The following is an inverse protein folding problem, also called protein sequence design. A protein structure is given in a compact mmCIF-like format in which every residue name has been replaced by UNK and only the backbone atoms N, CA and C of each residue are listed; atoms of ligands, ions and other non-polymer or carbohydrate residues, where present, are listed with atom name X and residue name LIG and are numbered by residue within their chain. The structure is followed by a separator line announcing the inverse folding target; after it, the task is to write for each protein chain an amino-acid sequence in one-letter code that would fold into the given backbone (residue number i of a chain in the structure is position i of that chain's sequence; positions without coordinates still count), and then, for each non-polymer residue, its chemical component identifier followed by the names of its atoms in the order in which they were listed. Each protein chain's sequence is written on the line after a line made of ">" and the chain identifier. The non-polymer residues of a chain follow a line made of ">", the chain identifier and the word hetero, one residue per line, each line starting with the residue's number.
data_IF_337450246238
#
_entry.id   IF_337450246238
#
_cell.length_a   1.000
_cell.length_b   1.000
_cell.length_c   1.000
_cell.angle_alpha   90.00
_cell.angle_beta   90.00
_cell.angle_gamma   90.00
#
_symmetry.space_group_name_H-M   'P 1'
#
loop_
_entity.id
_entity.type
_entity.pdbx_description
1 polymer ?
#
# COMPACT_ATOMS: atom_id res chain seq x y z
N UNK A 1 8.39 1.19 13.94
CA UNK A 1 7.26 1.64 14.35
C UNK A 1 6.65 0.12 14.01
N UNK A 2 6.23 -0.83 14.87
CA UNK A 2 5.23 -1.47 13.98
C UNK A 2 3.84 -1.24 14.29
N UNK A 3 2.97 -1.26 12.70
CA UNK A 3 1.61 -1.03 12.94
C UNK A 3 0.65 -1.94 13.58
N UNK A 4 0.23 -1.24 14.72
CA UNK A 4 -1.32 -1.67 15.15
C UNK A 4 -2.48 -2.01 14.54
N UNK A 5 -2.59 -3.67 14.44
CA UNK A 5 -3.92 -3.86 13.54
C UNK A 5 -5.20 -2.92 13.88
N UNK A 6 -5.61 -2.43 15.28
CA UNK A 6 -6.79 -2.09 15.55
C UNK A 6 -6.55 -0.19 15.21
N UNK A 7 -5.44 -0.29 14.90
CA UNK A 7 -5.28 1.22 13.73
C UNK A 7 -6.35 1.05 12.59
N UNK A 8 -7.85 0.58 12.64
CA UNK A 8 -8.22 1.61 11.38
C UNK A 8 -7.91 2.74 10.81
N UNK A 9 -6.42 2.64 10.14
CA UNK A 9 -5.65 3.76 9.54
C UNK A 9 -7.19 4.66 9.20
N UNK A 10 -7.09 6.13 9.01
CA UNK A 10 -7.56 6.71 9.25
C UNK A 10 -7.82 6.55 7.49
N UNK A 11 -9.25 6.54 7.09
CA UNK A 11 -9.37 6.13 5.49
C UNK A 11 -8.55 7.14 4.94
N UNK A 12 -7.94 7.26 3.35
CA UNK A 12 -6.70 7.92 3.18
C UNK A 12 -7.31 9.11 2.37
N UNK A 13 -6.90 10.32 2.28
CA UNK A 13 -7.73 11.05 1.55
C UNK A 13 -8.09 11.26 0.35
N UNK A 14 -9.39 11.62 -0.08
CA UNK A 14 -10.00 10.98 -1.37
C UNK A 14 -9.39 11.54 -2.08
N UNK A 15 -8.96 12.99 -2.59
CA UNK A 15 -7.89 13.84 -3.06
C UNK A 15 -6.48 12.99 -3.60
N UNK A 16 -5.96 12.25 -2.19
CA UNK A 16 -4.81 11.78 -2.20
C UNK A 16 -5.33 10.08 -3.22
N UNK A 17 -5.44 9.87 -2.81
CA UNK A 17 -5.89 8.59 -3.93
C UNK A 17 -6.02 8.43 -5.35
N UNK A 18 -7.45 9.68 -5.81
CA UNK A 18 -7.58 10.80 -7.17
C UNK A 18 -6.01 10.68 -7.89
N UNK A 19 -5.14 11.50 -6.74
CA UNK A 19 -4.15 11.54 -7.12
C UNK A 19 -2.85 10.81 -7.79
N UNK A 20 -3.25 10.11 -6.81
CA UNK A 20 -2.15 8.70 -7.15
C UNK A 20 -2.62 8.02 -8.46
N UNK A 21 -4.20 7.45 -8.46
CA UNK A 21 -5.12 7.17 -9.75
C UNK A 21 -4.42 7.70 -11.04
N UNK A 22 -4.61 9.32 -10.87
CA UNK A 22 -4.36 9.70 -12.14
C UNK A 22 -2.93 9.95 -12.71
N UNK A 23 -2.03 9.38 -11.92
CA UNK A 23 -0.20 9.56 -12.35
C UNK A 23 -0.34 8.29 -12.84
N UNK A 24 -0.30 8.31 -14.28
CA UNK A 24 0.40 7.66 -15.19
C UNK A 24 1.45 6.18 -15.05
N UNK A 25 2.81 6.72 -14.18
CA UNK A 25 3.66 5.96 -13.71
C UNK A 25 3.16 5.26 -12.66
N UNK A 26 2.46 5.84 -11.58
CA UNK A 26 1.79 5.50 -10.35
C UNK A 26 1.04 4.01 -11.21
N UNK A 27 0.54 3.94 -12.07
CA UNK A 27 -0.83 3.13 -12.45
C UNK A 27 0.27 1.87 -13.15
N UNK A 28 1.49 2.11 -13.81
CA UNK A 28 2.29 1.11 -14.14
C UNK A 28 2.64 0.41 -13.28
N UNK A 29 3.26 0.94 -12.10
CA UNK A 29 3.87 0.28 -11.14
C UNK A 29 2.75 -0.90 -10.64
N UNK A 30 1.31 0.05 -10.03
CA UNK A 30 0.36 -1.13 -10.25
C UNK A 30 -0.09 -2.14 -10.59
N UNK A 31 0.29 -1.95 -11.74
CA UNK A 31 -0.12 -3.54 -12.76
C UNK A 31 1.30 -3.81 -12.64
N UNK A 32 2.52 -3.36 -12.36
CA UNK A 32 3.59 -4.55 -13.08
C UNK A 32 3.26 -5.23 -11.02
N UNK A 33 2.68 -5.02 -10.53
CA UNK A 33 2.57 -5.57 -8.82
C UNK A 33 1.61 -6.97 -8.58
N UNK A 34 2.22 -7.76 -9.29
CA UNK A 34 1.19 -9.29 -9.46
C UNK A 34 2.27 -9.86 -8.31
N UNK A 35 3.25 -9.79 -7.86
CA UNK A 35 3.53 -10.52 -7.02
C UNK A 35 4.65 -8.99 -5.19
N UNK A 36 5.09 -9.65 -4.58
CA UNK A 36 5.40 -8.47 -3.92
C UNK A 36 7.38 -7.79 -4.79
N UNK A 37 7.46 -7.06 -5.04
CA UNK A 37 8.52 -6.55 -5.49
C UNK A 37 9.19 -5.32 -4.98
N UNK A 38 10.04 -4.92 -5.01
CA UNK A 38 11.52 -4.36 -4.51
C UNK A 38 11.32 -2.99 -5.74
N UNK A 39 11.28 -1.92 -4.59
CA UNK A 39 11.82 -0.60 -5.87
C UNK A 39 12.59 -0.59 -6.84
N UNK A 40 13.61 -1.31 -6.66
CA UNK A 40 14.84 -1.48 -7.67
C UNK A 40 13.71 -2.44 -8.66
N UNK A 41 13.74 -3.45 -8.60
CA UNK A 41 12.33 -4.43 -9.54
C UNK A 41 11.57 -3.90 -10.38
N UNK A 42 10.87 -3.04 -9.49
CA UNK A 42 9.80 -2.26 -10.00
C UNK A 42 10.45 -1.01 -11.01
N UNK A 43 11.47 -0.11 -10.61
CA UNK A 43 12.36 0.54 -11.44
C UNK A 43 12.76 -0.03 -12.96
N UNK A 44 13.00 -1.24 -13.09
CA UNK A 44 13.96 -1.65 -14.20
C UNK A 44 12.67 -2.30 -15.04
N UNK A 45 11.60 -2.58 -14.22
CA UNK A 45 10.61 -3.37 -15.34
C UNK A 45 9.34 -2.42 -16.09
N UNK A 46 9.14 -1.35 -14.73
CA UNK A 46 8.29 -0.31 -15.70
C UNK A 46 9.36 0.92 -16.17
N UNK A 47 10.31 1.03 -16.57
CA UNK A 47 11.33 1.60 -17.24
C UNK A 47 11.79 3.29 -16.74
N UNK A 48 11.28 3.34 -15.32
CA UNK A 48 11.20 4.30 -14.53
C UNK A 48 12.46 4.82 -13.63
N UNK A 49 12.81 5.86 -13.89
CA UNK A 49 13.94 5.95 -12.63
C UNK A 49 14.00 6.22 -11.13
N UNK A 50 14.97 4.90 -10.66
CA UNK A 50 14.75 4.77 -9.29
C UNK A 50 14.27 5.44 -8.29
N UNK A 51 14.70 7.16 -8.21
CA UNK A 51 14.08 8.29 -7.64
C UNK A 51 12.85 9.03 -7.82
N UNK A 52 12.58 8.22 -9.03
CA UNK A 52 10.82 8.95 -9.31
C UNK A 52 10.18 7.54 -8.83
N UNK A 53 10.58 6.15 -9.64
CA UNK A 53 10.09 4.75 -8.30
C UNK A 53 9.75 5.26 -7.16
N UNK A 54 11.07 5.61 -6.48
CA UNK A 54 10.56 5.79 -5.00
C UNK A 54 9.40 6.81 -4.63
N UNK A 55 9.50 8.10 -4.92
CA UNK A 55 8.37 8.78 -4.98
C UNK A 55 6.87 8.69 -5.12
N UNK A 56 6.78 7.96 -6.22
CA UNK A 56 5.28 7.10 -6.83
C UNK A 56 5.18 6.09 -5.82
N UNK A 57 5.97 5.20 -4.96
CA UNK A 57 5.69 4.11 -4.10
C UNK A 57 5.35 4.75 -2.77
N UNK A 58 6.04 5.93 -2.31
CA UNK A 58 5.45 6.84 -1.20
C UNK A 58 4.25 7.28 -1.38
N UNK A 59 3.50 7.92 -2.30
CA UNK A 59 2.17 8.42 -2.67
C UNK A 59 1.44 7.63 -2.78
N UNK A 60 1.52 5.98 -3.50
CA UNK A 60 0.72 5.05 -3.28
C UNK A 60 0.73 4.70 -1.75
N UNK A 61 1.66 4.10 -0.97
CA UNK A 61 1.88 3.80 0.52
C UNK A 61 0.89 4.60 1.14
N UNK A 62 1.12 5.91 0.80
CA UNK A 62 0.04 7.34 1.53
C UNK A 62 -0.84 7.32 1.29
N UNK A 63 -1.61 7.27 0.25
CA UNK A 63 -3.19 6.75 -0.53
C UNK A 63 -3.50 5.51 -0.40
N UNK A 64 -2.69 4.37 0.75
CA UNK A 64 -3.20 3.58 1.21
C UNK A 64 -3.42 2.09 0.22
N UNK A 65 -3.02 2.43 -1.24
CA UNK A 65 -3.15 1.54 -2.44
C UNK A 65 -2.34 0.60 -2.50
N UNK A 66 -0.65 0.86 -1.68
CA UNK A 66 0.16 -0.53 -1.53
C UNK A 66 0.68 -0.48 -0.17
N UNK A 67 0.72 -1.64 0.22
CA UNK A 67 1.48 -2.27 1.50
C UNK A 67 2.52 -2.75 1.68
N UNK A 68 3.65 -2.18 2.18
CA UNK A 68 5.00 -1.91 2.67
C UNK A 68 5.51 -3.42 3.31
N UNK A 69 6.13 -3.98 3.07
CA UNK A 69 7.06 -5.33 4.00
C UNK A 69 8.21 -5.07 3.89
N UNK A 70 8.90 -5.66 5.24
CA UNK A 70 10.65 -5.73 4.99
C UNK A 70 10.82 -7.31 5.41
N UNK A 71 11.35 -7.69 4.32
CA UNK A 71 12.48 -8.73 4.25
C UNK A 71 13.65 -8.71 5.40
N UNK A 72 13.76 -9.33 6.56
CA UNK A 72 14.84 -9.45 7.40
C UNK A 72 15.36 -10.46 7.24
N UNK A 73 16.68 -10.60 6.27
CA UNK A 73 17.79 -11.60 5.81
C UNK A 73 18.88 -11.37 6.72
N UNK A 74 19.12 -12.69 7.51
CA UNK A 74 20.29 -12.83 8.38
C UNK A 74 21.31 -12.43 8.35
N UNK A 75 21.97 -11.82 7.40
CA UNK A 75 23.32 -11.01 7.04
C UNK A 75 23.25 -9.66 7.03
N UNK A 76 22.01 -9.10 7.65
CA UNK A 76 21.35 -7.35 8.06
C UNK A 76 21.36 -7.03 6.85
N UNK A 77 20.84 -7.46 5.56
CA UNK A 77 20.67 -6.41 4.34
C UNK A 77 18.99 -6.81 4.60
N UNK A 78 18.55 -5.63 5.25
CA UNK A 78 16.37 -5.14 4.86
C UNK A 78 16.23 -4.62 3.60
N UNK A 79 15.82 -5.38 2.58
CA UNK A 79 14.47 -5.13 1.64
C UNK A 79 13.64 -4.87 1.87
N UNK A 80 12.71 -3.92 1.37
CA UNK A 80 11.79 -3.76 1.02
C UNK A 80 10.77 -3.60 0.32
N UNK A 81 10.04 -4.09 0.58
CA UNK A 81 8.80 -4.85 -0.91
C UNK A 81 7.27 -4.35 -1.00
N UNK A 82 6.98 -3.81 -2.08
CA UNK A 82 5.58 -3.60 -2.25
C UNK A 82 4.66 -4.17 -2.70
N UNK A 83 3.38 -4.24 -2.08
CA UNK A 83 2.27 -5.50 -2.58
C UNK A 83 0.93 -4.78 -3.19
N UNK A 84 0.05 -5.26 -3.55
CA UNK A 84 -1.46 -3.86 -4.10
C UNK A 84 -2.33 -4.35 -2.86
N UNK A 85 -2.80 -3.06 -2.25
CA UNK A 85 -3.02 -3.54 -0.93
C UNK A 85 -5.04 -3.25 -0.92
N UNK A 86 -5.43 -3.63 -2.45
CA UNK A 86 -6.81 -3.69 -2.48
C UNK A 86 -7.19 -3.93 -3.86
N UNK A 87 -8.45 -4.79 -3.91
CA UNK A 87 -8.77 -5.57 -5.25
C UNK A 87 -9.72 -4.72 -5.93
N UNK A 88 -10.61 -3.97 -5.42
CA UNK A 88 -11.20 -2.76 -5.74
C UNK A 88 -11.53 -1.84 -5.47
N UNK A 89 -11.07 -0.40 -6.14
CA UNK A 89 -11.74 1.03 -5.45
C UNK A 89 -12.84 1.10 -6.12
N UNK A 90 -13.91 1.84 -5.44
CA UNK A 90 -15.16 2.24 -5.90
C UNK A 90 -15.12 3.59 -5.25
N UNK A 91 -15.16 4.79 -6.37
CA UNK A 91 -15.52 6.52 -6.30
C UNK A 91 -17.16 6.72 -6.60
N UNK A 92 -17.66 6.83 -5.53
CA UNK A 92 -19.08 7.30 -4.96
C UNK A 92 -19.26 8.76 -5.20
N UNK A 93 -20.52 9.16 -5.00
CA UNK A 93 -20.80 10.43 -4.37
C UNK A 93 -21.90 10.21 -2.97
N UNK A 94 -21.56 10.77 -2.30
CA UNK A 94 -22.15 10.46 -0.92
C UNK A 94 -22.53 12.12 0.12
N UNK A 95 -23.01 11.90 1.33
CA UNK A 95 -23.34 12.84 1.84
C UNK A 95 -25.36 13.55 2.12
N UNK A 96 -25.09 14.08 2.59
CA UNK A 96 -26.92 14.42 3.22
C UNK A 96 -27.30 15.15 1.61
N UNK A 97 -26.34 16.23 1.45
CA UNK A 97 -26.75 16.56 0.27
C UNK A 97 -26.10 16.23 -1.43
N UNK A 98 -25.51 15.06 -1.13
CA UNK A 98 -25.73 13.95 -2.64
C UNK A 98 -24.14 14.99 -3.19
N UNK A 99 -22.77 15.18 -2.47
CA UNK A 99 -21.95 16.11 -2.95
C UNK A 99 -20.50 16.01 -2.78
N UNK A 100 -20.41 15.14 -1.81
CA UNK A 100 -19.31 14.52 -1.62
C UNK A 100 -18.57 13.17 -2.09
N UNK A 101 -17.20 13.28 -2.80
CA UNK A 101 -16.68 11.91 -2.99
C UNK A 101 -16.50 11.45 -1.72
N UNK A 102 -16.74 10.24 -2.18
CA UNK A 102 -16.53 9.18 -1.71
C UNK A 102 -15.40 7.69 -2.10
N UNK A 103 -14.31 7.22 -1.54
CA UNK A 103 -13.92 6.40 -1.77
C UNK A 103 -13.93 5.28 -0.72
N UNK A 104 -14.22 4.26 -1.25
CA UNK A 104 -13.94 2.55 -0.45
C UNK A 104 -13.39 1.47 -1.18
N UNK A 105 -12.54 0.78 -0.74
CA UNK A 105 -11.35 -0.03 -0.75
C UNK A 105 -12.52 -1.81 -0.42
N UNK A 106 -12.44 -2.40 -1.79
CA UNK A 106 -12.18 -3.81 -1.49
C UNK A 106 -10.92 -4.33 -1.09
N UNK A 107 -10.41 -4.97 0.17
CA UNK A 107 -8.94 -5.49 0.21
C UNK A 107 -9.28 -6.74 0.22
N UNK A 108 -8.04 -7.45 -0.31
CA UNK A 108 -7.70 -8.81 -0.18
C UNK A 108 -7.91 -9.28 0.87
N UNK A 109 -8.55 -10.46 1.64
CA UNK A 109 -8.61 -11.33 2.80
C UNK A 109 -7.13 -11.54 3.19
N UNK A 110 -6.47 -11.00 4.40
CA UNK A 110 -4.86 -11.50 4.58
C UNK A 110 -5.00 -12.84 5.18
N UNK A 111 -3.92 -13.27 4.10
CA UNK A 111 -3.99 -14.88 4.51
C UNK A 111 -3.34 -15.17 5.90
N UNK A 112 -3.74 -16.47 6.21
CA UNK A 112 -3.48 -16.86 7.39
C UNK A 112 -2.18 -16.79 8.62
N UNK A 113 -1.16 -16.16 7.62
CA UNK A 113 0.59 -16.29 8.25
C UNK A 113 0.30 -14.81 7.89
N UNK A 114 -0.03 -14.20 7.18
CA UNK A 114 0.18 -12.51 7.87
C UNK A 114 -0.82 -11.98 8.88
N UNK A 115 -2.15 -12.49 9.22
CA UNK A 115 -3.25 -12.99 10.15
C UNK A 115 -2.46 -13.45 11.51
N UNK A 116 -1.28 -14.26 11.60
CA UNK A 116 -0.70 -14.89 12.23
C UNK A 116 0.16 -14.11 13.10
N UNK A 117 1.14 -13.31 11.74
CA UNK A 117 1.85 -12.42 11.95
C UNK A 117 1.45 -11.39 12.66
N UNK A 118 0.57 -10.53 12.29
CA UNK A 118 -0.32 -9.45 12.99
C UNK A 118 -0.14 -9.63 14.65
N UNK A 119 -0.76 -10.81 14.71
CA UNK A 119 -1.30 -11.18 16.34
C UNK A 119 0.27 -11.65 17.11
N UNK A 120 1.89 -11.83 16.27
CA UNK A 120 2.53 -12.29 17.15
C UNK A 120 3.17 -10.56 17.40
N UNK A 121 3.06 -9.44 16.45
CA UNK A 121 3.24 -8.28 16.86
C UNK A 121 2.76 -7.69 18.03
N UNK A 122 1.71 -7.99 18.43
CA UNK A 122 0.98 -7.77 19.48
C UNK A 122 1.41 -8.47 20.45
N UNK A 123 1.74 -9.53 20.54
CA UNK A 123 2.42 -10.27 21.69
C UNK A 123 3.74 -9.59 22.06
N UNK A 124 4.86 -9.14 21.37
CA UNK A 124 5.88 -8.18 21.70
C UNK A 124 5.97 -7.20 21.62
N UNK A 125 4.44 -6.54 22.17
CA UNK A 125 4.91 -5.05 22.67
C UNK A 125 4.49 -5.17 24.43
N UNK A 126 4.20 -6.24 25.26
CA UNK A 126 3.73 -6.42 26.57
C UNK A 126 5.04 -6.83 27.54
N UNK A 127 6.29 -6.22 27.03
CA UNK A 127 7.71 -6.34 28.24
C UNK A 127 8.48 -5.27 28.24
#
# INVERSE_FOLDING_TARGET
>A
MVRDPSHEEDPPDVAEVLDALADEAARRIVAALSEPKTASELSEECEIPLSTTYRKLEKLTDASLLNESTDIRRDGQHTTRYSVAFEEVVVSIDGEDGRELAVEFERPEPTRDERLADLWSELREET
#
